data_IF_525089647917
#
_entry.id   IF_525089647917
#
_cell.length_a   1.000
_cell.length_b   1.000
_cell.length_c   1.000
_cell.angle_alpha   90.00
_cell.angle_beta   90.00
_cell.angle_gamma   90.00
#
_symmetry.space_group_name_H-M   'P 1'
#
loop_
_entity.id
_entity.type
_entity.pdbx_description
1 polymer ?
#
# COMPACT_ATOMS: atom_id res chain seq x y z
N UNK A 1 -5.35 20.98 38.72
CA UNK A 1 -4.64 20.00 37.45
C UNK A 1 -3.94 18.74 37.99
N UNK A 2 -4.12 17.39 37.53
CA UNK A 2 -2.91 16.47 38.13
C UNK A 2 -1.29 17.16 38.04
N UNK A 3 -0.34 16.02 38.95
CA UNK A 3 1.05 17.02 39.29
C UNK A 3 2.28 15.98 38.24
N UNK A 4 2.36 16.69 37.42
CA UNK A 4 3.26 16.23 36.31
C UNK A 4 4.69 16.24 36.56
N UNK A 5 5.07 16.02 37.72
CA UNK A 5 6.50 16.38 38.11
C UNK A 5 7.03 14.96 38.31
N UNK A 6 8.70 15.37 37.18
CA UNK A 6 9.31 14.83 36.57
C UNK A 6 9.68 13.01 37.71
N UNK A 7 9.79 13.39 38.93
CA UNK A 7 9.94 12.32 39.99
C UNK A 7 8.58 11.74 40.33
N UNK A 8 7.64 12.02 40.09
CA UNK A 8 6.50 11.49 40.39
C UNK A 8 6.18 10.84 39.30
N UNK A 9 6.17 11.36 37.64
CA UNK A 9 6.06 10.24 36.27
C UNK A 9 6.79 9.07 36.21
N UNK A 10 8.16 9.75 37.09
CA UNK A 10 8.94 8.07 36.73
C UNK A 10 8.95 6.70 37.83
N UNK A 11 8.42 7.31 39.23
CA UNK A 11 7.66 6.74 40.12
C UNK A 11 6.27 5.65 39.69
N UNK A 12 5.48 6.48 39.06
CA UNK A 12 4.57 5.74 38.08
C UNK A 12 4.93 5.08 37.11
N UNK A 13 6.00 5.32 36.49
CA UNK A 13 5.89 4.48 35.24
C UNK A 13 6.65 2.89 35.70
N UNK A 14 8.06 3.19 37.24
CA UNK A 14 8.27 2.07 37.35
C UNK A 14 6.77 1.06 37.95
N UNK A 15 5.44 1.65 38.76
CA UNK A 15 4.52 0.97 39.43
C UNK A 15 3.47 0.09 38.33
N UNK A 16 3.57 1.10 37.07
CA UNK A 16 2.68 0.36 35.60
C UNK A 16 3.77 -0.52 34.95
N UNK A 17 5.15 -0.50 34.71
CA UNK A 17 5.97 -1.32 34.61
C UNK A 17 5.70 -2.99 35.52
N UNK A 18 6.04 -2.74 36.61
CA UNK A 18 5.65 -3.94 37.54
C UNK A 18 4.46 -4.27 37.53
N UNK A 19 3.44 -4.03 37.12
CA UNK A 19 1.85 -4.79 36.99
C UNK A 19 2.00 -5.30 35.61
N UNK A 20 2.89 -4.92 34.41
CA UNK A 20 3.12 -5.68 33.54
C UNK A 20 3.62 -6.91 33.47
N UNK A 21 4.61 -6.73 34.22
CA UNK A 21 5.47 -7.84 34.65
C UNK A 21 4.97 -9.23 35.25
N UNK A 22 4.02 -8.73 36.46
CA UNK A 22 3.80 -9.62 37.40
C UNK A 22 2.44 -10.17 36.44
N UNK A 23 1.22 -9.64 35.70
CA UNK A 23 0.40 -9.89 34.64
C UNK A 23 0.58 -10.78 32.96
N UNK A 24 2.00 -10.47 32.82
CA UNK A 24 2.44 -11.14 31.88
C UNK A 24 2.64 -12.70 31.09
N UNK A 25 2.61 -13.75 32.34
CA UNK A 25 2.05 -14.93 32.61
C UNK A 25 0.43 -14.95 31.43
N UNK A 26 -0.57 -14.08 31.74
CA UNK A 26 -1.71 -13.88 30.79
C UNK A 26 -2.05 -13.61 29.22
N UNK A 27 -1.16 -12.48 29.41
CA UNK A 27 -0.76 -11.67 28.41
C UNK A 27 -0.99 -12.29 27.28
N UNK A 28 -0.47 -13.06 26.79
CA UNK A 28 -0.98 -14.06 26.15
C UNK A 28 -2.43 -14.61 25.58
N UNK A 29 -2.79 -14.88 25.79
CA UNK A 29 -4.33 -15.44 26.57
C UNK A 29 -5.24 -14.22 26.27
N UNK A 30 -4.90 -13.39 27.32
CA UNK A 30 -5.57 -12.06 27.27
C UNK A 30 -5.63 -11.33 25.74
N UNK A 31 -4.50 -10.93 25.20
CA UNK A 31 -4.46 -10.96 23.63
C UNK A 31 -5.08 -11.64 22.22
N UNK A 32 -5.77 -13.11 22.56
CA UNK A 32 -6.12 -13.44 22.07
C UNK A 32 -7.86 -13.53 22.00
N UNK A 33 -8.53 -12.67 23.46
CA UNK A 33 -9.06 -12.67 23.09
C UNK A 33 -9.87 -11.78 23.11
N UNK A 34 -9.04 -10.63 23.24
CA UNK A 34 -9.28 -8.84 22.28
C UNK A 34 -9.57 -9.16 21.17
N UNK A 35 -8.20 -10.34 20.57
CA UNK A 35 -8.54 -10.43 19.13
C UNK A 35 -9.92 -10.97 18.29
N UNK A 36 -10.15 -11.64 18.98
CA UNK A 36 -11.52 -12.45 18.40
C UNK A 36 -12.62 -11.65 19.20
N UNK A 37 -12.57 -10.90 20.25
CA UNK A 37 -13.39 -9.78 19.83
C UNK A 37 -14.13 -8.72 18.77
N UNK A 38 -12.08 -7.98 18.64
CA UNK A 38 -12.31 -6.94 17.83
C UNK A 38 -12.38 -7.59 16.44
N UNK A 39 -12.40 -8.51 16.07
CA UNK A 39 -12.48 -9.59 14.70
C UNK A 39 -13.97 -9.70 14.53
N UNK A 40 -14.76 -9.75 15.61
CA UNK A 40 -16.40 -10.49 15.77
C UNK A 40 -17.36 -8.80 15.67
N UNK A 41 -16.08 -7.54 16.11
CA UNK A 41 -16.65 -6.33 15.52
C UNK A 41 -16.11 -6.40 14.26
N UNK A 42 -15.03 -6.54 13.53
CA UNK A 42 -15.00 -6.66 12.15
C UNK A 42 -13.85 -5.71 12.19
N UNK A 43 -12.97 -5.52 13.17
CA UNK A 43 -11.32 -5.57 12.78
C UNK A 43 -10.45 -6.92 12.06
N UNK A 44 -9.42 -5.93 11.00
CA UNK A 44 -9.06 -7.34 10.04
C UNK A 44 -7.38 -7.08 10.08
N UNK A 45 -6.43 -8.18 10.06
CA UNK A 45 -5.38 -7.94 9.81
C UNK A 45 -4.63 -7.21 10.98
N UNK A 46 -4.00 -6.28 10.48
CA UNK A 46 -3.11 -5.15 11.37
C UNK A 46 -3.46 -4.36 12.51
N UNK A 47 -4.94 -4.49 12.46
CA UNK A 47 -5.64 -3.37 13.03
C UNK A 47 -6.10 -4.13 14.34
N UNK A 48 -6.62 -5.21 14.02
CA UNK A 48 -6.88 -6.47 15.22
C UNK A 48 -5.62 -6.37 16.33
N UNK A 49 -4.18 -6.91 15.31
CA UNK A 49 -3.34 -7.27 16.12
C UNK A 49 -2.97 -5.91 17.12
N UNK A 50 -2.95 -5.08 16.89
CA UNK A 50 -2.20 -3.69 17.25
C UNK A 50 -3.48 -3.21 18.37
N UNK A 51 -4.57 -3.54 17.78
CA UNK A 51 -6.05 -2.73 18.72
C UNK A 51 -5.75 -3.95 20.21
N UNK A 52 -5.38 -5.07 19.99
CA UNK A 52 -5.76 -6.09 20.77
C UNK A 52 -4.62 -6.27 21.78
N UNK A 53 -2.98 -6.17 20.81
CA UNK A 53 -2.14 -5.98 22.14
C UNK A 53 -2.03 -4.73 23.10
N UNK A 54 -3.00 -3.72 22.42
CA UNK A 54 -2.90 -2.56 23.32
C UNK A 54 -3.86 -2.79 24.59
N UNK A 55 -4.93 -2.88 23.80
CA UNK A 55 -6.33 -3.14 25.16
C UNK A 55 -5.85 -4.69 26.30
N UNK A 56 -4.98 -5.62 25.62
CA UNK A 56 -4.78 -6.72 26.55
C UNK A 56 -3.50 -5.89 27.39
N UNK A 57 -2.51 -4.91 27.18
CA UNK A 57 -2.02 -4.40 28.31
C UNK A 57 -2.18 -3.40 29.08
N UNK A 58 -3.40 -2.52 28.60
CA UNK A 58 -3.92 -1.79 29.38
C UNK A 58 -5.18 -2.84 30.39
N UNK A 59 -5.52 -3.83 30.07
CA UNK A 59 -6.58 -4.56 30.90
C UNK A 59 -5.38 -5.28 32.02
N UNK A 60 -4.20 -5.63 31.51
CA UNK A 60 -3.25 -6.25 32.66
C UNK A 60 -2.35 -4.75 33.48
N UNK A 61 -2.96 -3.74 33.30
CA UNK A 61 -2.45 -2.82 34.21
C UNK A 61 -3.59 -2.71 34.93
N UNK A 62 -4.75 -2.82 34.62
CA UNK A 62 -6.00 -2.33 35.05
C UNK A 62 -6.65 -3.22 36.13
N UNK A 63 -6.32 -4.33 35.93
CA UNK A 63 -6.85 -5.43 36.20
C UNK A 63 -6.27 -6.52 36.87
N UNK A 64 -6.50 -7.26 37.72
CA UNK A 64 -5.55 -8.53 38.51
C UNK A 64 -6.86 -9.73 37.58
N UNK A 65 -7.73 -9.93 37.08
CA UNK A 65 -8.75 -10.77 36.70
C UNK A 65 -8.32 -11.13 35.01
N UNK A 66 -9.28 -12.06 35.10
CA UNK A 66 -9.38 -12.90 33.42
C UNK A 66 -9.69 -11.77 32.68
N UNK A 67 -9.80 -12.08 31.29
CA UNK A 67 -10.69 -10.85 30.58
C UNK A 67 -12.13 -12.00 30.11
N UNK A 68 -13.26 -11.52 30.81
CA UNK A 68 -14.28 -12.05 30.29
C UNK A 68 -14.51 -11.77 28.60
N UNK A 69 -14.93 -12.41 28.14
CA UNK A 69 -15.96 -12.44 26.39
C UNK A 69 -16.78 -11.06 26.39
N UNK A 70 -17.58 -10.88 27.38
CA UNK A 70 -18.04 -9.75 27.52
C UNK A 70 -17.58 -8.33 27.43
N UNK A 71 -16.50 -8.51 28.42
CA UNK A 71 -15.82 -6.46 28.74
C UNK A 71 -15.00 -6.89 27.33
N UNK A 72 -14.57 -7.48 26.95
CA UNK A 72 -13.85 -7.80 25.52
C UNK A 72 -14.58 -7.28 24.45
N UNK A 73 -15.71 -7.52 24.46
CA UNK A 73 -16.72 -7.37 23.14
C UNK A 73 -16.98 -6.06 23.44
N UNK A 74 -17.52 -5.54 24.40
CA UNK A 74 -17.50 -4.15 24.63
C UNK A 74 -16.88 -3.23 24.38
N UNK A 75 -15.91 -3.13 24.75
CA UNK A 75 -14.47 -2.72 24.19
C UNK A 75 -14.18 -2.55 22.92
N UNK A 76 -14.18 -3.54 22.31
CA UNK A 76 -13.98 -3.65 20.91
C UNK A 76 -15.20 -2.91 20.17
N UNK A 77 -16.14 -3.31 20.35
CA UNK A 77 -17.58 -2.36 19.79
C UNK A 77 -17.23 -0.57 20.32
N UNK A 78 -16.96 -0.52 21.07
CA UNK A 78 -16.13 1.17 21.50
C UNK A 78 -15.19 1.64 20.63
N UNK A 79 -14.47 0.70 20.13
CA UNK A 79 -13.65 1.05 19.08
C UNK A 79 -13.98 0.94 17.44
N UNK A 80 -15.82 0.62 17.08
CA UNK A 80 -15.87 0.50 16.27
C UNK A 80 -16.63 1.97 15.82
N UNK A 81 -16.57 3.38 16.60
CA UNK A 81 -17.22 4.39 16.32
C UNK A 81 -17.50 5.28 15.31
N UNK A 82 -17.32 4.59 13.87
CA UNK A 82 -17.17 4.97 12.51
C UNK A 82 -15.61 5.35 12.70
N UNK A 83 -14.66 4.70 11.79
CA UNK A 83 -13.62 4.67 10.63
C UNK A 83 -12.58 5.87 11.68
N UNK A 84 -11.56 4.92 12.33
CA UNK A 84 -10.59 6.16 12.85
C UNK A 84 -9.69 6.45 11.53
N UNK A 85 -10.27 7.82 11.00
CA UNK A 85 -9.76 8.29 10.04
C UNK A 85 -8.05 8.32 9.57
N UNK A 86 -7.78 8.24 10.48
CA UNK A 86 -5.88 7.77 10.91
C UNK A 86 -5.69 6.15 10.70
N UNK A 87 -6.17 5.68 10.58
CA UNK A 87 -5.61 3.71 10.23
C UNK A 87 -5.86 3.32 8.82
N UNK A 88 -6.61 4.49 8.27
CA UNK A 88 -6.93 4.72 6.40
C UNK A 88 -5.81 4.97 5.87
N UNK A 89 -4.85 5.59 6.43
CA UNK A 89 -3.28 5.95 6.32
C UNK A 89 -2.59 4.51 6.08
N UNK A 90 -2.92 3.78 7.10
CA UNK A 90 -2.87 2.23 6.32
C UNK A 90 -3.12 1.74 5.47
N UNK A 91 -3.98 2.15 4.28
CA UNK A 91 -4.57 1.45 3.15
C UNK A 91 -2.69 0.52 2.54
N UNK A 92 -3.25 -0.51 2.37
CA UNK A 92 -2.52 -1.54 1.57
C UNK A 92 -1.40 -1.16 0.96
N UNK A 93 -0.29 -0.89 1.00
CA UNK A 93 0.87 -0.98 0.50
C UNK A 93 0.82 -0.35 -1.38
N UNK A 94 0.36 -1.45 -1.79
CA UNK A 94 -0.09 -1.33 -3.16
C UNK A 94 -1.12 -0.55 -4.21
N UNK A 95 -2.48 -0.57 -2.96
CA UNK A 95 -3.38 0.57 -3.70
C UNK A 95 -2.91 1.95 -3.54
N UNK A 96 -2.69 2.61 -2.85
CA UNK A 96 -2.72 3.58 -1.69
C UNK A 96 -1.28 4.32 -2.62
N UNK A 97 -0.78 3.81 -3.04
CA UNK A 97 0.39 3.62 -4.21
C UNK A 97 0.45 3.99 -4.94
N UNK A 98 -0.80 3.37 -5.73
CA UNK A 98 -1.05 3.42 -7.41
C UNK A 98 -1.85 4.66 -7.61
N UNK A 99 -2.70 5.35 -6.48
CA UNK A 99 -3.89 5.88 -6.55
C UNK A 99 -2.94 7.64 -6.27
N UNK A 100 -2.13 7.51 -5.64
CA UNK A 100 -0.66 8.38 -5.25
C UNK A 100 -0.09 8.64 -6.57
N UNK A 101 0.99 7.65 -7.09
CA UNK A 101 1.38 7.53 -8.68
C UNK A 101 0.87 8.17 -9.53
N UNK A 102 -0.76 8.21 -9.74
CA UNK A 102 -1.36 8.35 -10.40
C UNK A 102 -2.35 9.93 -10.36
N UNK A 103 -1.88 10.24 -9.30
CA UNK A 103 -2.25 11.79 -8.87
C UNK A 103 -0.92 12.84 -9.24
N UNK A 104 0.62 12.56 -9.42
CA UNK A 104 1.74 12.61 -9.23
C UNK A 104 1.57 13.32 -10.71
N UNK A 105 2.37 14.84 -10.84
CA UNK A 105 2.50 15.24 -12.23
C UNK A 105 4.03 15.53 -12.41
N UNK A 106 3.99 15.07 -13.30
CA UNK A 106 5.41 15.12 -14.54
C UNK A 106 5.73 16.52 -14.33
N UNK A 107 7.59 16.67 -13.68
CA UNK A 107 7.90 18.05 -13.48
C UNK A 107 8.72 18.06 -15.53
N UNK A 108 7.95 18.75 -16.25
CA UNK A 108 8.45 19.05 -17.92
C UNK A 108 9.27 20.41 -17.11
N UNK A 109 10.29 20.17 -17.82
CA UNK A 109 11.10 21.62 -17.90
C UNK A 109 10.48 22.34 -19.41
N UNK A 110 9.85 23.18 -18.69
CA UNK A 110 9.50 24.25 -20.20
C UNK A 110 7.93 24.78 -19.89
N UNK A 111 6.97 25.50 -20.93
CA UNK A 111 5.53 25.96 -20.86
C UNK A 111 4.40 24.58 -21.19
N UNK A 112 5.16 23.61 -21.00
CA UNK A 112 4.12 22.17 -21.34
C UNK A 112 3.24 21.81 -20.59
N UNK A 113 2.31 21.69 -20.66
CA UNK A 113 1.29 21.10 -20.09
C UNK A 113 1.54 19.74 -18.89
N UNK A 114 1.35 20.58 -17.33
CA UNK A 114 1.68 19.77 -16.23
C UNK A 114 0.34 18.69 -15.95
N UNK A 115 0.67 17.46 -16.89
CA UNK A 115 -0.29 17.07 -16.56
C UNK A 115 -0.09 15.41 -15.89
N UNK A 116 -0.50 15.19 -14.71
CA UNK A 116 -0.73 13.87 -14.49
C UNK A 116 -0.55 12.60 -15.05
N UNK A 117 0.21 11.85 -13.74
CA UNK A 117 0.61 10.53 -14.40
C UNK A 117 -0.66 9.92 -15.41
N UNK A 118 -2.08 9.65 -14.63
CA UNK A 118 -3.16 9.13 -15.22
C UNK A 118 -3.14 9.84 -16.29
N UNK A 119 -3.07 11.04 -16.87
CA UNK A 119 -3.51 12.27 -17.62
C UNK A 119 -2.29 11.50 -18.93
N UNK A 120 -1.14 11.56 -18.87
CA UNK A 120 -0.03 10.65 -20.21
C UNK A 120 -0.13 9.29 -19.95
N UNK A 121 -1.00 8.68 -19.36
CA UNK A 121 -1.50 7.34 -19.30
C UNK A 121 -1.90 7.28 -20.28
N UNK A 122 -3.87 7.43 -20.03
CA UNK A 122 -5.25 8.30 -20.53
C UNK A 122 -4.66 8.23 -22.38
N UNK A 123 -3.47 9.43 -22.57
CA UNK A 123 -3.44 10.04 -23.40
C UNK A 123 -2.61 8.75 -24.59
N UNK A 124 -1.18 8.05 -23.87
CA UNK A 124 -0.98 7.35 -24.33
C UNK A 124 -1.75 5.93 -25.00
N UNK A 125 -2.53 5.83 -23.93
CA UNK A 125 -3.85 4.52 -24.68
C UNK A 125 -5.11 4.64 -25.48
N UNK A 126 -5.47 6.20 -25.60
CA UNK A 126 -6.56 6.44 -26.23
C UNK A 126 -6.37 7.09 -27.00
N UNK A 127 -5.58 8.17 -27.13
CA UNK A 127 -5.50 8.94 -28.36
C UNK A 127 -5.48 8.58 -29.71
N UNK A 128 -5.93 9.18 -30.19
CA UNK A 128 -6.22 8.70 -31.84
C UNK A 128 -5.10 9.27 -32.55
N UNK A 129 -4.53 10.36 -32.30
CA UNK A 129 -3.46 11.20 -32.68
C UNK A 129 -1.69 10.36 -32.77
N UNK A 130 -1.06 9.77 -33.55
CA UNK A 130 0.00 9.60 -33.26
C UNK A 130 1.39 10.43 -32.75
N UNK A 131 0.98 11.68 -32.78
CA UNK A 131 2.12 12.95 -32.47
C UNK A 131 1.71 12.78 -30.95
N UNK A 132 0.24 12.68 -30.02
CA UNK A 132 0.25 12.52 -28.66
C UNK A 132 0.67 11.63 -27.79
N UNK A 133 0.36 10.47 -28.85
CA UNK A 133 0.72 8.84 -28.67
C UNK A 133 2.19 9.00 -28.44
N UNK A 134 2.75 8.91 -28.84
CA UNK A 134 4.79 8.55 -28.66
C UNK A 134 4.88 9.86 -28.04
N UNK A 135 4.95 11.25 -27.75
CA UNK A 135 4.88 11.70 -27.08
C UNK A 135 4.37 11.55 -25.44
N UNK A 136 3.12 10.98 -25.31
CA UNK A 136 3.30 10.60 -23.95
C UNK A 136 3.98 9.29 -23.71
N UNK A 137 4.10 8.59 -24.68
CA UNK A 137 5.02 7.37 -24.23
C UNK A 137 6.53 7.64 -24.27
N UNK A 138 7.26 8.86 -24.72
CA UNK A 138 8.24 9.31 -24.27
C UNK A 138 8.40 9.95 -22.90
N UNK A 139 7.77 10.61 -23.00
CA UNK A 139 7.36 11.29 -21.56
C UNK A 139 7.13 10.54 -20.23
N UNK A 140 6.41 9.35 -20.37
CA UNK A 140 6.15 8.24 -19.32
C UNK A 140 7.52 7.62 -19.17
N UNK A 141 8.43 7.19 -20.50
CA UNK A 141 9.75 6.17 -20.43
C UNK A 141 10.59 7.05 -19.70
N UNK A 142 10.48 7.90 -19.83
CA UNK A 142 11.66 9.17 -19.19
C UNK A 142 11.53 8.85 -17.36
N UNK A 143 9.97 8.59 -17.11
CA UNK A 143 10.01 8.50 -15.55
C UNK A 143 9.99 7.26 -15.38
N UNK A 144 10.33 6.03 -16.19
CA UNK A 144 10.22 4.57 -15.68
C UNK A 144 8.63 3.95 -15.66
N UNK A 145 7.83 4.94 -17.07
CA UNK A 145 6.41 4.01 -17.26
C UNK A 145 6.72 4.04 -18.34
N UNK A 146 5.60 2.58 -18.39
CA UNK A 146 5.62 2.64 -20.73
C UNK A 146 3.90 1.68 -20.37
N UNK A 147 3.36 2.26 -21.57
CA UNK A 147 2.67 1.17 -21.93
C UNK A 147 3.16 0.12 -22.41
N UNK A 148 1.92 -1.14 -21.91
CA UNK A 148 2.46 -2.52 -22.28
C UNK A 148 1.44 -2.89 -23.87
N UNK A 149 2.10 -2.60 -24.92
CA UNK A 149 0.79 -3.15 -26.53
C UNK A 149 0.77 -4.78 -27.11
N UNK A 150 0.00 -5.24 -26.97
CA UNK A 150 0.19 -6.22 -27.75
C UNK A 150 0.29 -6.86 -29.14
N UNK A 151 1.94 -7.53 -29.65
CA UNK A 151 2.12 -7.30 -31.00
C UNK A 151 0.99 -7.96 -32.05
N UNK A 152 0.00 -8.20 -31.10
CA UNK A 152 -1.41 -8.22 -32.37
C UNK A 152 -2.54 -7.33 -32.40
N UNK A 153 -1.97 -6.08 -32.05
CA UNK A 153 -2.55 -4.51 -32.57
C UNK A 153 -4.02 -4.65 -32.25
N UNK A 154 -4.22 -5.32 -30.78
CA UNK A 154 -5.24 -5.28 -30.14
C UNK A 154 -5.41 -3.70 -28.82
N UNK A 155 -5.87 -3.53 -28.06
CA UNK A 155 -6.43 -2.99 -26.92
C UNK A 155 -4.90 -2.97 -25.70
N UNK A 156 -3.92 -2.20 -25.48
CA UNK A 156 -3.43 -2.36 -24.08
C UNK A 156 -4.27 -2.75 -22.58
N UNK A 157 -3.59 -3.44 -22.39
CA UNK A 157 -4.52 -4.36 -21.19
C UNK A 157 -3.56 -3.82 -20.01
N UNK A 158 -1.94 -3.53 -20.09
CA UNK A 158 -1.02 -3.10 -18.83
C UNK A 158 -0.38 -2.03 -19.43
N UNK A 159 0.25 -1.51 -17.78
CA UNK A 159 1.26 -0.43 -17.98
C UNK A 159 2.55 -0.99 -16.97
N UNK A 160 3.44 -0.66 -17.48
CA UNK A 160 4.73 -1.30 -16.44
C UNK A 160 5.41 -0.11 -16.03
N UNK A 161 5.64 -0.18 -14.48
CA UNK A 161 6.67 0.34 -13.74
C UNK A 161 7.86 0.04 -13.56
N UNK A 162 9.25 0.45 -13.63
CA UNK A 162 10.49 0.20 -13.48
C UNK A 162 11.02 0.06 -12.11
N UNK A 163 11.70 -1.12 -11.87
CA UNK A 163 12.16 -0.91 -10.27
C UNK A 163 13.56 -0.14 -9.92
N UNK A 164 13.84 0.50 -10.83
CA UNK A 164 14.73 1.15 -10.47
C UNK A 164 14.04 2.43 -11.58
N UNK A 165 15.21 4.14 -11.31
CA UNK A 165 15.25 4.67 -12.43
C UNK A 165 15.09 6.03 -11.70
N UNK A 166 15.96 7.05 -12.28
CA UNK A 166 15.99 8.91 -11.71
C UNK A 166 14.77 9.23 -11.73
N UNK A 167 13.94 9.06 -12.65
CA UNK A 167 12.37 9.57 -12.83
C UNK A 167 11.37 9.47 -11.70
N UNK A 168 11.91 7.92 -11.54
CA UNK A 168 11.01 7.13 -10.69
C UNK A 168 11.33 7.53 -9.23
N UNK A 169 12.42 7.99 -9.20
CA UNK A 169 13.03 8.54 -7.30
C UNK A 169 12.64 10.07 -7.45
N UNK A 170 12.86 10.45 -8.57
CA UNK A 170 12.42 11.56 -8.19
C UNK A 170 10.74 11.79 -8.12
N UNK A 171 10.23 11.25 -8.58
CA UNK A 171 8.48 11.12 -8.19
C UNK A 171 8.09 10.68 -7.12
N UNK A 172 8.83 9.80 -6.34
CA UNK A 172 8.67 9.23 -5.13
C UNK A 172 8.84 10.07 -4.20
N UNK A 173 10.36 10.74 -4.34
CA UNK A 173 11.00 11.67 -3.45
C UNK A 173 9.95 12.59 -2.24
N UNK A 174 10.10 12.23 -1.29
CA UNK A 174 9.40 12.80 -0.13
C UNK A 174 8.19 12.27 0.05
N UNK A 175 7.71 11.06 -0.59
CA UNK A 175 6.97 10.63 0.08
C UNK A 175 6.78 8.79 0.49
N UNK A 176 6.28 8.55 1.31
CA UNK A 176 6.25 6.74 2.01
C UNK A 176 7.29 5.99 1.46
N UNK A 177 7.00 6.08 0.33
CA UNK A 177 7.51 5.23 -0.95
C UNK A 177 9.33 5.61 -1.46
N UNK A 178 9.90 6.41 -1.11
CA UNK A 178 11.01 7.24 -1.42
C UNK A 178 12.18 6.12 -1.14
N UNK A 179 12.80 5.71 -2.21
CA UNK A 179 14.41 4.86 -2.14
C UNK A 179 15.21 5.49 -0.83
N UNK A 180 15.70 4.63 -0.40
CA UNK A 180 17.00 5.04 0.70
C UNK A 180 18.18 4.63 -0.15
N UNK A 181 19.18 5.91 -0.08
CA UNK A 181 20.33 6.13 -1.39
C UNK A 181 20.64 4.60 -1.52
N UNK A 182 20.77 4.20 -2.28
CA UNK A 182 21.69 2.65 -3.06
C UNK A 182 20.58 1.40 -2.80
N UNK A 183 19.16 2.05 -2.66
CA UNK A 183 18.29 0.71 -2.37
C UNK A 183 17.11 1.44 -3.56
N UNK A 184 16.46 -0.02 -3.71
CA UNK A 184 14.77 0.50 -4.25
C UNK A 184 14.26 0.92 -3.74
N UNK A 185 13.21 2.04 -3.68
CA UNK A 185 12.17 2.47 -3.44
C UNK A 185 11.14 1.48 -3.11
N UNK A 186 10.16 1.79 -1.99
CA UNK A 186 9.04 0.99 -1.65
C UNK A 186 8.20 0.44 -2.71
N UNK A 187 8.08 1.56 -3.60
CA UNK A 187 7.23 1.36 -4.71
C UNK A 187 7.33 0.40 -5.58
N UNK A 188 8.05 -0.61 -5.55
CA UNK A 188 8.76 -1.73 -6.23
C UNK A 188 7.57 -2.89 -5.09
N UNK A 189 7.47 -3.10 -4.00
CA UNK A 189 6.96 -4.18 -3.24
C UNK A 189 5.30 -3.44 -3.75
N UNK A 190 5.35 -2.08 -3.38
CA UNK A 190 3.76 -2.12 -3.64
C UNK A 190 3.25 -2.09 -4.64
N UNK A 191 4.26 -2.09 -6.28
CA UNK A 191 3.21 -2.58 -7.62
C UNK A 191 3.24 -4.15 -7.53
N UNK A 192 3.67 -4.49 -6.99
CA UNK A 192 4.00 -6.28 -6.58
C UNK A 192 2.46 -6.30 -5.92
N UNK A 193 2.31 -6.06 -4.87
CA UNK A 193 0.92 -6.22 -4.15
C UNK A 193 -0.44 -6.18 -4.83
N UNK A 194 -0.46 -5.14 -6.18
CA UNK A 194 -1.85 -4.87 -7.06
C UNK A 194 -2.02 -6.08 -7.54
N UNK A 195 -3.40 -6.81 -7.45
CA UNK A 195 -3.90 -7.38 -7.98
C UNK A 195 -3.96 -7.83 -9.82
N UNK A 196 -2.86 -8.78 -9.95
CA UNK A 196 -2.95 -9.34 -11.28
C UNK A 196 -1.58 -8.51 -11.92
N UNK A 197 -0.94 -7.57 -11.03
CA UNK A 197 0.50 -7.59 -10.80
C UNK A 197 1.14 -8.20 -11.46
N UNK A 198 2.58 -8.38 -12.33
CA UNK A 198 3.37 -8.99 -13.07
C UNK A 198 4.82 -8.72 -12.96
N UNK A 199 6.18 -9.40 -13.03
CA UNK A 199 7.28 -9.20 -13.06
C UNK A 199 7.37 -8.97 -14.31
N UNK A 200 7.92 -7.94 -15.14
CA UNK A 200 8.17 -7.99 -16.68
C UNK A 200 9.59 -7.35 -16.72
N UNK A 201 10.36 -7.56 -17.71
CA UNK A 201 11.57 -6.87 -18.46
C UNK A 201 11.09 -6.07 -19.87
N UNK A 202 11.22 -4.89 -19.45
CA UNK A 202 11.10 -3.22 -20.50
C UNK A 202 11.93 -2.67 -20.42
N UNK A 203 11.96 -2.39 -22.25
CA UNK A 203 12.78 -1.27 -22.66
C UNK A 203 11.86 -0.10 -22.22
N UNK A 204 12.16 0.97 -20.72
CA UNK A 204 11.92 2.36 -20.42
C UNK A 204 12.46 3.79 -20.75
N UNK A 205 11.90 4.21 -21.66
CA UNK A 205 12.71 5.32 -23.02
C UNK A 205 13.57 4.50 -23.28
N UNK A 206 14.72 4.64 -23.10
CA UNK A 206 16.03 4.70 -23.94
C UNK A 206 16.52 2.82 -23.56
N UNK A 207 16.33 2.68 -22.24
CA UNK A 207 16.63 1.62 -21.43
C UNK A 207 16.14 0.84 -20.97
N UNK A 208 17.16 -0.70 -20.99
CA UNK A 208 16.34 -1.87 -20.40
C UNK A 208 16.43 -2.19 -18.90
N UNK A 209 14.96 -2.83 -18.29
CA UNK A 209 15.00 -2.37 -16.98
C UNK A 209 13.79 -3.48 -16.45
N UNK A 210 14.30 -4.40 -15.28
CA UNK A 210 13.02 -5.30 -14.62
C UNK A 210 12.06 -4.15 -14.22
N UNK A 211 10.59 -4.35 -14.36
CA UNK A 211 9.86 -3.55 -13.85
C UNK A 211 8.61 -4.76 -13.20
N UNK A 212 7.28 -3.91 -13.01
CA UNK A 212 5.91 -4.48 -12.75
C UNK A 212 5.37 -4.30 -13.50
N UNK A 213 4.64 -4.96 -14.45
CA UNK A 213 3.07 -4.86 -14.94
C UNK A 213 2.01 -4.54 -14.54
N UNK A 214 1.46 -3.58 -14.16
CA UNK A 214 -0.27 -3.85 -13.61
C UNK A 214 -1.15 -3.41 -14.84
N UNK A 215 -2.34 -4.24 -14.36
CA UNK A 215 -3.70 -3.90 -15.44
C UNK A 215 -4.01 -2.53 -15.38
N UNK A 216 -4.56 -2.18 -16.33
CA UNK A 216 -4.85 -0.49 -16.83
C UNK A 216 -6.14 -0.73 -16.08
N UNK A 217 -6.66 -1.36 -16.15
CA UNK A 217 -8.46 -1.51 -15.83
C UNK A 217 -8.46 -0.97 -13.81
N UNK A 218 -6.49 -1.28 -13.34
CA UNK A 218 -6.74 -1.19 -11.78
C UNK A 218 -6.32 0.55 -11.35
N UNK A 219 -6.14 1.32 -12.58
CA UNK A 219 -5.86 3.01 -13.21
C UNK A 219 -7.13 3.53 -13.24
N UNK A 220 -7.47 2.84 -14.25
CA UNK A 220 -8.66 3.18 -15.01
C UNK A 220 -10.44 2.16 -15.18
N UNK A 221 -11.17 1.66 -14.11
CA UNK A 221 -11.83 0.93 -13.47
C UNK A 221 -13.10 0.77 -14.66
N UNK A 222 -13.16 2.20 -14.99
CA UNK A 222 -14.57 2.34 -15.80
C UNK A 222 -14.08 2.58 -17.17
N UNK A 223 -13.14 1.69 -17.90
CA UNK A 223 -12.31 2.04 -19.35
C UNK A 223 -11.62 1.18 -19.59
N UNK A 224 -11.46 0.02 -19.13
CA UNK A 224 -10.54 -1.31 -20.10
C UNK A 224 -11.12 -2.11 -19.11
N UNK A 225 -10.81 -3.47 -19.70
CA UNK A 225 -11.04 -4.78 -19.45
C UNK A 225 -10.39 -5.04 -18.92
N UNK A 226 -10.31 -6.34 -17.98
CA UNK A 226 -9.45 -6.82 -17.21
C UNK A 226 -8.41 -7.25 -18.08
N UNK A 227 -7.45 -7.81 -17.03
CA UNK A 227 -6.41 -8.44 -17.99
C UNK A 227 -6.72 -9.76 -18.43
N UNK A 228 -6.11 -10.58 -19.55
CA UNK A 228 -6.74 -12.00 -19.53
C UNK A 228 -5.66 -12.49 -18.50
N UNK A 229 -6.29 -13.85 -18.06
CA UNK A 229 -5.42 -14.41 -16.82
C UNK A 229 -3.84 -14.94 -18.01
N UNK A 230 -3.06 -14.42 -17.43
CA UNK A 230 -1.80 -15.45 -18.33
C UNK A 230 -1.91 -16.81 -18.16
N UNK A 231 -1.35 -16.98 -19.18
CA UNK A 231 -1.79 -18.53 -19.58
C UNK A 231 -0.17 -19.10 -19.43
N UNK A 232 -0.24 -19.45 -18.03
CA UNK A 232 0.75 -20.26 -17.34
C UNK A 232 0.09 -21.57 -16.69
N UNK A 233 -0.22 -22.24 -18.02
CA UNK A 233 -0.57 -23.79 -17.81
C UNK A 233 -1.43 -24.29 -19.45
N UNK A 234 -0.46 -24.42 -20.23
CA UNK A 234 -0.78 -24.66 -21.43
C UNK A 234 0.60 -25.57 -22.67
N UNK A 235 1.32 -26.41 -21.52
CA UNK A 235 2.71 -26.35 -21.92
C UNK A 235 2.87 -27.98 -21.17
N UNK A 236 1.12 -28.82 -21.16
CA UNK A 236 1.51 -30.32 -21.63
C UNK A 236 0.63 -30.64 -22.93
N UNK A 237 1.58 -31.61 -23.42
CA UNK A 237 1.03 -32.00 -25.02
C UNK A 237 0.17 -33.02 -24.76
N UNK A 238 -0.86 -32.75 -25.40
CA UNK A 238 -1.71 -33.78 -26.35
C UNK A 238 -1.06 -34.20 -27.62
N UNK A 239 -1.57 -35.61 -28.08
CA UNK A 239 -2.04 -36.76 -27.22
C UNK A 239 -1.47 -37.93 -26.96
#
# INVERSE_FOLDING_TARGET
MPDLAPARLRALGARLLRRVIDGFPRLAATIEQYRLALRAAGHEGRSAVVFGTALAVADIILSDELVFSDTAAELAEQLQFDTLAEAEDDIEDGEGWLGRLLSMRIPLDGTGPRNTIAAWLRQSVKSQNLYDRQEADRILGQYGLKVRRPKSGGEPTQFCVANRGHGLEQLHAGTDWEARPGAIGGWKDAARELAGAEETTQLFGDWHGKGTAIPLHLAFPNGYPEAPPTRAAELEIEP
#
